data_IF_938247278473
#
_entry.id   IF_938247278473
#
_cell.length_a   1.000
_cell.length_b   1.000
_cell.length_c   1.000
_cell.angle_alpha   90.00
_cell.angle_beta   90.00
_cell.angle_gamma   90.00
#
_symmetry.space_group_name_H-M   'P 1'
#
loop_
_entity.id
_entity.type
_entity.pdbx_description
1 polymer ?
#
# COMPACT_ATOMS: atom_id res chain seq x y z
N UNK A 1 43.96 -18.26 -60.78
CA UNK A 1 42.50 -17.77 -60.69
C UNK A 1 42.71 -18.23 -59.03
N UNK A 2 43.22 -17.42 -58.27
CA UNK A 2 42.74 -17.58 -56.90
C UNK A 2 41.82 -16.31 -55.99
N UNK A 3 41.10 -15.81 -56.16
CA UNK A 3 40.22 -14.80 -56.08
C UNK A 3 40.38 -14.52 -54.19
N UNK A 4 40.69 -13.59 -53.96
CA UNK A 4 40.96 -12.73 -53.03
C UNK A 4 39.46 -12.63 -51.89
N UNK A 5 39.60 -12.86 -50.61
CA UNK A 5 38.48 -13.17 -49.98
C UNK A 5 38.86 -11.93 -48.64
N UNK A 6 37.41 -11.01 -49.04
CA UNK A 6 37.39 -9.63 -48.08
C UNK A 6 37.70 -9.95 -46.98
N UNK A 7 38.45 -10.09 -45.92
CA UNK A 7 38.08 -10.16 -44.39
C UNK A 7 36.58 -9.51 -44.11
N UNK A 8 35.66 -9.51 -43.86
CA UNK A 8 34.32 -8.49 -42.92
C UNK A 8 35.27 -8.04 -41.78
N UNK A 9 34.56 -6.66 -41.39
CA UNK A 9 34.85 -6.10 -40.26
C UNK A 9 34.36 -6.53 -39.05
N UNK A 10 34.93 -6.56 -38.46
CA UNK A 10 34.31 -6.90 -36.81
C UNK A 10 32.86 -5.62 -36.29
N UNK A 11 31.93 -6.39 -36.57
CA UNK A 11 30.43 -6.16 -36.12
C UNK A 11 31.02 -5.35 -34.47
N UNK A 12 30.23 -3.69 -34.63
CA UNK A 12 30.64 -3.31 -33.30
C UNK A 12 30.03 -4.04 -32.13
N UNK A 13 30.25 -3.58 -30.95
CA UNK A 13 29.92 -4.07 -29.95
C UNK A 13 28.28 -3.61 -29.48
N UNK A 14 27.56 -3.84 -29.42
CA UNK A 14 26.23 -3.50 -29.47
C UNK A 14 26.38 -2.49 -28.17
N UNK A 15 26.02 -1.07 -28.65
CA UNK A 15 25.15 -0.23 -27.45
C UNK A 15 24.79 -0.40 -26.58
N UNK A 16 25.19 -0.48 -24.73
CA UNK A 16 24.61 -0.71 -23.93
C UNK A 16 23.14 -0.12 -23.87
N UNK A 17 21.98 -0.78 -23.56
CA UNK A 17 20.82 0.01 -23.84
C UNK A 17 20.11 0.50 -22.17
N UNK A 18 20.39 1.52 -22.24
CA UNK A 18 19.47 2.68 -21.05
C UNK A 18 18.90 3.21 -20.96
N UNK A 19 17.71 2.93 -19.73
CA UNK A 19 16.76 3.97 -20.44
C UNK A 19 16.44 4.47 -18.90
N UNK A 20 16.09 5.49 -18.38
CA UNK A 20 15.32 6.12 -17.10
C UNK A 20 14.32 6.90 -17.57
N UNK A 21 13.00 6.70 -16.75
CA UNK A 21 12.13 7.86 -16.67
C UNK A 21 12.25 9.04 -16.02
N UNK A 22 12.63 10.15 -16.50
CA UNK A 22 13.16 11.19 -15.84
C UNK A 22 11.85 12.30 -15.75
N UNK A 23 11.95 12.28 -14.08
CA UNK A 23 11.73 13.19 -13.21
C UNK A 23 10.25 12.19 -12.40
N UNK A 24 10.14 10.88 -12.74
CA UNK A 24 9.84 9.69 -11.44
C UNK A 24 10.52 10.15 -10.24
N UNK A 25 9.61 10.29 -9.04
CA UNK A 25 10.83 10.45 -7.80
C UNK A 25 9.36 9.93 -6.73
N UNK A 26 10.02 9.03 -5.89
CA UNK A 26 9.50 8.63 -5.01
C UNK A 26 8.37 9.86 -4.07
N UNK A 27 7.51 9.61 -3.40
CA UNK A 27 6.76 10.23 -2.70
C UNK A 27 7.40 10.14 -1.24
N UNK A 28 6.33 10.82 -0.38
CA UNK A 28 6.79 11.06 1.09
C UNK A 28 5.33 10.13 1.83
N UNK A 29 5.04 8.98 0.86
CA UNK A 29 4.23 8.49 2.05
C UNK A 29 4.99 7.13 2.78
N UNK A 30 4.45 6.78 3.81
CA UNK A 30 4.93 5.87 5.07
C UNK A 30 4.40 3.96 3.78
N UNK A 31 3.40 4.32 3.76
CA UNK A 31 3.01 2.85 2.74
C UNK A 31 3.28 2.81 1.67
N UNK A 32 4.74 2.46 1.71
CA UNK A 32 5.39 2.32 0.74
C UNK A 32 4.66 1.73 -0.85
N UNK A 33 3.73 1.04 -0.90
CA UNK A 33 3.33 0.64 -2.66
C UNK A 33 2.30 1.40 -2.49
N UNK A 34 1.62 2.51 -1.93
CA UNK A 34 1.05 3.17 -2.61
C UNK A 34 1.64 4.67 -2.81
N UNK A 35 2.89 4.99 -1.81
CA UNK A 35 3.90 5.55 -2.39
C UNK A 35 4.09 5.33 -4.02
N UNK A 36 4.63 4.58 -4.33
CA UNK A 36 4.77 3.92 -5.38
C UNK A 36 3.96 4.24 -6.47
N UNK A 37 2.40 3.65 -6.14
CA UNK A 37 1.22 3.89 -6.97
C UNK A 37 1.18 5.59 -7.27
N UNK A 38 1.58 6.49 -5.89
CA UNK A 38 0.69 7.83 -5.98
C UNK A 38 1.99 8.98 -7.16
N UNK A 39 3.35 8.02 -6.85
CA UNK A 39 4.52 8.59 -7.71
C UNK A 39 3.98 8.00 -9.18
N UNK A 40 3.88 7.08 -9.28
CA UNK A 40 3.77 6.61 -10.79
C UNK A 40 2.40 7.28 -11.96
N UNK A 41 1.19 7.82 -10.68
CA UNK A 41 0.20 7.76 -11.09
C UNK A 41 0.67 9.99 -11.53
N UNK A 42 1.27 10.14 -10.80
CA UNK A 42 1.86 11.66 -10.80
C UNK A 42 2.86 11.70 -11.85
N UNK A 43 3.94 10.93 -12.13
CA UNK A 43 4.54 10.89 -13.74
C UNK A 43 3.27 10.43 -14.73
N UNK A 44 2.85 10.10 -14.90
CA UNK A 44 1.71 9.33 -16.13
C UNK A 44 0.90 11.06 -16.18
N UNK A 45 1.06 12.43 -15.52
CA UNK A 45 -0.62 13.24 -15.30
C UNK A 45 -1.61 12.74 -14.96
N UNK A 46 -1.67 11.42 -14.45
CA UNK A 46 -2.64 11.13 -13.75
C UNK A 46 -3.07 11.55 -12.27
N UNK A 47 -4.53 12.77 -12.46
CA UNK A 47 -4.54 13.68 -11.58
C UNK A 47 -6.10 12.96 -10.51
N UNK A 48 -5.22 11.80 -9.46
CA UNK A 48 -5.88 11.23 -8.61
C UNK A 48 -5.62 11.89 -6.94
N UNK A 49 -6.66 11.98 -6.27
CA UNK A 49 -6.10 12.38 -4.61
C UNK A 49 -5.78 11.13 -4.13
N UNK A 50 -4.77 11.38 -3.19
CA UNK A 50 -4.19 10.21 -1.83
C UNK A 50 -5.69 9.02 -1.23
N UNK A 51 -6.42 9.95 -0.90
CA UNK A 51 -8.09 9.49 -0.33
C UNK A 51 -8.76 8.43 -1.67
N UNK A 52 -8.59 9.57 -2.38
CA UNK A 52 -9.19 8.64 -3.67
C UNK A 52 -8.59 7.01 -4.08
N UNK A 53 -7.32 7.01 -4.03
CA UNK A 53 -6.31 6.40 -4.13
C UNK A 53 -5.94 5.22 -3.24
N UNK A 54 -5.99 5.28 -2.22
CA UNK A 54 -5.86 4.42 -1.11
C UNK A 54 -7.68 4.23 -0.55
N UNK A 55 -8.72 4.62 -0.48
CA UNK A 55 -9.91 4.44 -0.59
C UNK A 55 -9.97 3.33 -1.61
N UNK A 56 -9.98 3.44 -2.96
CA UNK A 56 -10.84 3.12 -4.07
C UNK A 56 -9.70 2.16 -4.73
N UNK A 57 -8.53 1.73 -3.93
CA UNK A 57 -7.84 0.29 -3.81
C UNK A 57 -8.28 -0.31 -2.66
N UNK A 58 -9.07 0.14 -1.58
CA UNK A 58 -9.42 -0.68 -0.65
C UNK A 58 -8.17 -0.60 0.66
N UNK A 59 -7.01 -0.20 0.18
CA UNK A 59 -5.86 -0.25 1.24
C UNK A 59 -5.95 0.83 2.49
N UNK A 60 -6.86 1.81 2.65
CA UNK A 60 -6.88 3.08 3.71
C UNK A 60 -7.92 1.87 4.84
N UNK A 61 -8.49 0.79 4.43
CA UNK A 61 -9.48 -0.17 5.52
C UNK A 61 -9.03 -1.13 6.11
N UNK A 62 -7.81 -1.85 5.25
CA UNK A 62 -6.95 -2.57 6.12
C UNK A 62 -5.85 -2.32 7.02
N UNK A 63 -5.89 -3.42 8.36
CA UNK A 63 -5.06 -3.15 8.92
C UNK A 63 -4.98 -5.05 9.39
N UNK A 64 -3.24 -5.05 9.59
CA UNK A 64 -2.87 -6.68 9.67
C UNK A 64 -1.93 -6.76 10.48
N UNK A 65 -2.21 -7.39 11.80
CA UNK A 65 -1.25 -7.48 12.96
C UNK A 65 -0.67 -8.45 13.63
N UNK A 66 0.46 -8.62 13.93
CA UNK A 66 1.11 -10.53 14.20
C UNK A 66 0.86 -9.83 16.20
N UNK A 67 0.91 -11.14 16.65
CA UNK A 67 1.05 -10.70 17.82
C UNK A 67 2.11 -10.45 19.04
N UNK A 68 3.08 -10.17 18.19
CA UNK A 68 4.31 -9.25 18.67
C UNK A 68 4.41 -7.96 17.97
N UNK A 69 3.49 -7.75 17.25
CA UNK A 69 3.52 -6.05 16.15
C UNK A 69 5.04 -6.26 14.96
N UNK A 70 5.10 -7.49 14.96
CA UNK A 70 6.68 -7.40 14.14
C UNK A 70 6.59 -6.41 12.68
N UNK A 71 6.98 -6.05 12.49
CA UNK A 71 7.11 -5.10 11.24
C UNK A 71 6.67 -5.13 10.12
N UNK A 72 6.77 -6.38 9.52
CA UNK A 72 6.31 -7.18 8.29
C UNK A 72 4.70 -7.36 8.46
N UNK A 73 4.00 -7.21 9.57
CA UNK A 73 2.32 -7.07 9.72
C UNK A 73 1.51 -5.98 8.53
N UNK A 74 2.07 -5.15 8.31
CA UNK A 74 1.64 -4.10 7.30
C UNK A 74 1.34 -4.84 5.35
N UNK A 75 2.83 -5.78 5.29
CA UNK A 75 2.38 -6.55 4.04
C UNK A 75 1.68 -7.77 4.66
N UNK A 76 1.52 -8.48 5.53
CA UNK A 76 0.93 -9.78 5.69
C UNK A 76 -0.66 -9.95 5.23
N UNK A 77 -1.15 -9.79 4.40
CA UNK A 77 -2.07 -9.87 3.92
C UNK A 77 -2.12 -10.22 2.18
N UNK A 78 -3.59 -10.77 1.88
CA UNK A 78 -3.07 -11.32 0.27
C UNK A 78 -3.90 -9.98 0.10
N UNK A 79 -3.33 -9.50 -1.15
CA UNK A 79 -3.10 -8.28 -1.39
C UNK A 79 -3.72 -7.91 -3.06
N UNK A 80 -4.63 -9.25 -3.02
CA UNK A 80 -5.32 -9.98 -4.54
C UNK A 80 -6.28 -8.76 -4.83
N UNK A 81 -7.20 -8.36 -3.47
CA UNK A 81 -8.24 -7.72 -3.79
C UNK A 81 -7.98 -6.53 -3.99
N UNK A 82 -6.98 -5.98 -3.66
CA UNK A 82 -6.51 -4.43 -3.97
C UNK A 82 -5.60 -4.14 -5.12
N UNK A 83 -5.70 -5.38 -6.08
CA UNK A 83 -5.26 -5.27 -7.35
C UNK A 83 -6.71 -5.46 -8.13
N UNK A 84 -7.57 -6.01 -7.81
CA UNK A 84 -8.45 -5.78 -8.42
C UNK A 84 -9.31 -4.44 -8.69
N UNK A 85 -9.69 -3.90 -7.23
CA UNK A 85 -10.47 -2.52 -7.02
C UNK A 85 -9.37 -1.38 -7.56
N UNK A 86 -8.10 -1.83 -7.73
CA UNK A 86 -7.31 -0.63 -8.66
C UNK A 86 -8.16 -0.24 -10.21
N UNK A 87 -8.37 -1.67 -10.72
CA UNK A 87 -9.33 -1.79 -12.13
C UNK A 87 -10.16 -0.45 -12.31
N UNK A 88 -10.35 -0.01 -11.44
CA UNK A 88 -12.01 1.03 -10.73
C UNK A 88 -10.93 2.64 -11.23
N UNK A 89 -9.81 2.21 -10.74
CA UNK A 89 -9.11 3.85 -11.01
C UNK A 89 -8.74 4.30 -12.69
N UNK A 90 -7.91 5.50 -12.42
CA UNK A 90 -7.65 5.91 -13.94
C UNK A 90 -6.64 5.49 -14.19
N UNK A 91 -5.88 4.32 -13.99
CA UNK A 91 -5.02 3.41 -14.36
C UNK A 91 -5.07 2.14 -13.84
N UNK A 92 -4.51 1.02 -14.88
CA UNK A 92 -4.17 -0.09 -14.46
C UNK A 92 -2.61 -1.00 -14.20
N UNK A 93 -2.60 -1.88 -13.52
CA UNK A 93 -1.62 -2.53 -12.97
C UNK A 93 -1.08 -3.57 -13.84
N UNK A 94 -0.08 -4.19 -14.53
CA UNK A 94 -0.04 -5.09 -14.87
C UNK A 94 1.31 -5.49 -14.47
N UNK A 95 2.01 -6.77 -14.49
CA UNK A 95 2.97 -7.27 -13.54
C UNK A 95 3.71 -8.98 -13.93
N UNK A 96 4.46 -8.94 -12.69
CA UNK A 96 4.61 -10.55 -12.41
C UNK A 96 5.01 -10.72 -11.19
N UNK A 97 4.64 -11.48 -10.54
CA UNK A 97 4.48 -12.27 -9.26
C UNK A 97 4.59 -13.54 -8.95
N UNK A 98 5.50 -14.08 -7.81
CA UNK A 98 5.68 -15.65 -7.75
C UNK A 98 6.53 -15.64 -5.98
N UNK A 99 6.12 -16.50 -5.44
CA UNK A 99 6.83 -16.98 -3.88
C UNK A 99 8.27 -17.19 -4.33
N UNK A 100 8.68 -16.94 -5.29
CA UNK A 100 9.91 -17.92 -4.94
C UNK A 100 10.85 -16.90 -6.37
N UNK A 101 11.80 -16.56 -6.19
CA UNK A 101 12.72 -15.37 -7.40
C UNK A 101 13.57 -16.34 -8.10
N UNK A 102 12.46 -17.35 -9.05
CA UNK A 102 13.52 -18.43 -9.96
C UNK A 102 14.01 -17.78 -11.09
N UNK A 103 14.93 -18.04 -11.67
CA UNK A 103 15.33 -17.94 -12.75
C UNK A 103 14.63 -17.29 -13.92
N UNK A 104 13.63 -18.45 -14.31
CA UNK A 104 12.18 -18.35 -14.95
C UNK A 104 11.43 -16.67 -14.40
N UNK A 105 11.44 -16.43 -13.67
CA UNK A 105 10.30 -15.62 -13.34
C UNK A 105 11.00 -14.63 -13.05
N UNK A 106 12.54 -14.61 -12.38
CA UNK A 106 13.45 -13.45 -12.61
C UNK A 106 13.81 -12.57 -14.15
N UNK A 107 13.67 -13.50 -15.13
CA UNK A 107 13.85 -13.10 -16.90
C UNK A 107 12.27 -12.38 -17.37
N UNK A 108 11.33 -13.44 -16.82
CA UNK A 108 9.79 -12.49 -17.23
C UNK A 108 9.62 -11.08 -16.32
N UNK A 109 10.30 -10.85 -15.21
CA UNK A 109 10.19 -9.49 -14.75
C UNK A 109 10.98 -8.74 -15.31
N UNK A 110 12.35 -9.05 -15.96
CA UNK A 110 13.36 -7.91 -16.09
C UNK A 110 12.54 -7.82 -17.67
N UNK A 111 12.25 -8.67 -18.76
CA UNK A 111 11.51 -8.40 -19.91
C UNK A 111 10.12 -7.31 -19.31
N UNK A 112 9.47 -7.68 -18.69
CA UNK A 112 8.14 -6.84 -18.48
C UNK A 112 8.43 -5.29 -18.20
N UNK A 113 9.45 -5.62 -16.99
CA UNK A 113 10.41 -4.31 -16.84
C UNK A 113 10.63 -3.23 -17.73
N UNK A 114 11.19 -4.12 -19.01
CA UNK A 114 12.21 -2.94 -19.92
C UNK A 114 10.82 -3.18 -21.04
N UNK A 115 9.91 -3.61 -21.03
CA UNK A 115 8.99 -3.08 -21.95
C UNK A 115 7.94 -2.02 -21.48
N UNK A 116 7.93 -2.82 -20.36
CA UNK A 116 7.21 -1.19 -19.32
C UNK A 116 7.20 0.38 -19.91
N UNK A 117 8.79 0.37 -19.14
CA UNK A 117 9.85 1.43 -19.11
C UNK A 117 10.07 2.08 -20.86
N UNK A 118 10.36 1.08 -21.51
CA UNK A 118 10.16 1.55 -23.19
C UNK A 118 8.75 1.89 -23.64
N UNK A 119 7.81 1.85 -23.08
CA UNK A 119 6.70 2.79 -23.28
C UNK A 119 6.19 4.19 -22.76
N UNK A 120 7.54 4.00 -21.63
CA UNK A 120 7.34 5.28 -20.48
C UNK A 120 6.32 4.88 -19.65
N UNK A 121 6.29 3.77 -19.22
CA UNK A 121 5.28 3.31 -18.20
C UNK A 121 5.90 2.99 -17.24
N UNK A 122 5.79 3.82 -15.68
CA UNK A 122 6.86 3.69 -14.19
C UNK A 122 6.27 2.02 -13.66
N UNK A 123 7.32 1.24 -12.98
CA UNK A 123 7.64 0.07 -12.33
C UNK A 123 7.83 0.32 -11.28
N UNK A 124 7.10 -0.50 -10.07
CA UNK A 124 7.59 -0.73 -8.97
C UNK A 124 8.25 -2.02 -8.42
N UNK A 125 8.36 -2.61 -7.34
CA UNK A 125 8.32 -3.69 -7.17
C UNK A 125 9.30 -3.88 -5.02
N UNK A 126 8.57 -5.50 -4.91
CA UNK A 126 8.56 -5.85 -3.69
C UNK A 126 10.22 -6.49 -3.37
N UNK A 127 11.00 -5.68 -2.74
CA UNK A 127 12.29 -5.81 -2.11
C UNK A 127 12.73 -5.07 -0.48
N UNK A 128 11.61 -5.78 0.33
CA UNK A 128 11.89 -5.59 1.67
C UNK A 128 10.48 -4.30 1.79
N UNK A 129 10.77 -3.58 1.34
CA UNK A 129 9.98 -2.57 1.04
C UNK A 129 9.47 -2.46 -0.42
N UNK A 130 8.40 -1.80 -0.34
CA UNK A 130 7.77 -1.32 -2.06
C UNK A 130 9.01 -0.08 -2.88
N UNK A 131 9.55 -0.65 -3.85
CA UNK A 131 10.42 0.44 -4.34
C UNK A 131 10.13 1.01 -5.85
N UNK A 132 10.12 1.72 -5.78
CA UNK A 132 10.26 2.35 -7.55
C UNK A 132 11.61 1.90 -8.09
N UNK A 133 10.70 1.34 -9.65
CA UNK A 133 12.13 1.47 -10.69
C UNK A 133 11.92 2.63 -11.53
N UNK A 134 13.35 2.89 -11.30
CA UNK A 134 13.36 4.42 -12.10
C UNK A 134 14.07 4.41 -13.92
N UNK A 135 14.48 3.33 -13.82
CA UNK A 135 14.86 2.87 -14.88
C UNK A 135 15.78 1.31 -15.11
N UNK A 136 16.84 1.38 -16.23
CA UNK A 136 17.70 0.07 -16.47
C UNK A 136 18.61 0.20 -17.16
N UNK A 137 19.62 -0.19 -17.41
CA UNK A 137 20.88 -0.82 -17.85
C UNK A 137 21.02 -1.92 -18.43
N UNK A 138 22.12 -2.57 -18.92
CA UNK A 138 22.53 -4.03 -19.13
C UNK A 138 22.77 -5.02 -17.56
N UNK A 139 22.86 -4.26 -16.67
CA UNK A 139 23.07 -4.94 -15.53
C UNK A 139 21.58 -5.24 -14.69
N UNK A 140 21.54 -4.25 -14.60
CA UNK A 140 19.70 -4.38 -14.18
C UNK A 140 19.38 -2.65 -14.11
N UNK A 141 18.78 -3.10 -12.69
CA UNK A 141 16.99 -1.71 -12.30
C UNK A 141 18.02 -0.39 -11.59
N UNK A 142 17.32 0.92 -11.77
CA UNK A 142 17.71 1.71 -10.95
C UNK A 142 16.45 2.18 -10.18
N UNK A 143 16.78 2.56 -8.97
CA UNK A 143 15.79 2.22 -8.30
C UNK A 143 15.85 3.94 -7.59
N UNK A 144 14.56 4.59 -6.96
CA UNK A 144 14.19 5.33 -6.26
C UNK A 144 13.47 4.90 -4.76
N UNK A 145 13.94 5.22 -3.38
CA UNK A 145 13.45 4.80 -2.44
C UNK A 145 13.92 5.14 -1.26
N UNK A 146 12.99 4.75 0.01
CA UNK A 146 14.20 3.98 1.14
C UNK A 146 14.80 3.09 1.52
N UNK A 147 14.58 2.15 0.30
CA UNK A 147 15.89 1.06 0.35
C UNK A 147 16.42 1.55 -0.88
N UNK A 148 17.71 0.36 -1.04
CA UNK A 148 18.43 0.79 -2.74
C UNK A 148 18.55 -0.99 -2.41
N UNK A 149 17.93 -1.44 -3.53
CA UNK A 149 17.98 -3.04 -3.49
C UNK A 149 19.77 -2.97 -4.74
N UNK A 150 20.13 -4.17 -4.26
CA UNK A 150 21.07 -4.75 -5.60
C UNK A 150 20.58 -4.46 -6.99
N UNK A 151 21.51 -4.16 -7.72
CA UNK A 151 21.56 -3.38 -9.14
C UNK A 151 21.49 -4.59 -9.95
N UNK A 152 21.48 -5.90 -9.57
CA UNK A 152 21.79 -7.14 -10.54
C UNK A 152 19.99 -7.39 -10.37
N UNK A 153 19.75 -7.19 -11.34
CA UNK A 153 18.31 -7.79 -11.67
C UNK A 153 17.56 -9.09 -11.19
N UNK A 154 18.65 -10.01 -11.21
CA UNK A 154 18.60 -11.48 -10.71
C UNK A 154 18.39 -11.72 -9.80
N UNK A 155 19.05 -10.22 -8.34
CA UNK A 155 19.25 -10.51 -6.94
C UNK A 155 17.77 -10.05 -6.77
N UNK A 156 16.56 -9.31 -7.32
CA UNK A 156 15.72 -8.42 -7.25
C UNK A 156 14.72 -9.75 -6.78
N UNK A 157 14.45 -9.40 -5.09
CA UNK A 157 13.32 -10.31 -4.73
C UNK A 157 14.14 -11.57 -4.14
N UNK A 158 15.26 -12.24 -4.53
CA UNK A 158 15.83 -13.53 -4.19
C UNK A 158 16.59 -13.07 -3.16
N UNK A 159 17.70 -12.24 -3.08
CA UNK A 159 18.00 -11.59 -1.73
C UNK A 159 17.39 -11.02 -0.87
N UNK A 160 15.83 -10.53 -0.97
CA UNK A 160 15.08 -10.16 -0.10
C UNK A 160 14.95 -11.11 0.82
N UNK A 161 13.21 -11.36 0.82
CA UNK A 161 12.68 -12.65 1.28
C UNK A 161 12.19 -13.94 0.53
N UNK A 162 12.69 -13.82 -0.95
CA UNK A 162 13.08 -14.61 -1.43
C UNK A 162 11.80 -14.38 -2.72
N UNK A 163 10.95 -13.56 -2.22
CA UNK A 163 9.59 -13.45 -2.96
C UNK A 163 10.28 -12.60 -4.50
N UNK A 164 8.99 -12.63 -5.67
CA UNK A 164 9.59 -11.69 -6.62
C UNK A 164 8.52 -11.32 -7.08
N UNK A 165 8.00 -9.67 -7.31
CA UNK A 165 6.70 -8.92 -7.59
C UNK A 165 7.59 -7.90 -8.23
N UNK A 166 6.78 -7.54 -9.44
CA UNK A 166 7.50 -6.52 -9.77
C UNK A 166 5.82 -6.07 -10.68
N UNK A 167 5.36 -4.79 -10.63
CA UNK A 167 4.60 -3.99 -11.48
C UNK A 167 4.85 -2.99 -12.29
N UNK A 168 4.25 -2.86 -13.41
CA UNK A 168 3.80 -1.38 -14.17
C UNK A 168 2.75 -0.91 -14.21
N UNK A 169 2.26 0.47 -14.07
CA UNK A 169 1.84 1.29 -14.00
C UNK A 169 1.12 2.02 -15.52
N UNK A 170 0.08 1.97 -15.67
CA UNK A 170 0.02 2.71 -16.87
C UNK A 170 -2.07 2.89 -17.26
N UNK A 171 -1.96 4.35 -17.90
CA UNK A 171 -2.90 4.96 -17.92
C UNK A 171 -4.44 3.45 -17.96
N UNK A 172 -5.49 4.13 -17.65
CA UNK A 172 -6.68 3.48 -18.17
C UNK A 172 -7.46 4.63 -17.78
N UNK A 173 -9.38 3.65 -18.15
CA UNK A 173 -10.44 4.20 -17.95
C UNK A 173 -10.90 4.25 -17.01
N UNK A 174 -11.30 5.07 -15.56
CA UNK A 174 -11.99 4.76 -14.85
C UNK A 174 -13.23 4.32 -14.93
N UNK A 175 -13.60 3.48 -13.53
CA UNK A 175 -14.90 2.86 -13.56
C UNK A 175 -16.05 3.94 -13.30
N UNK A 176 -17.21 4.14 -13.39
CA UNK A 176 -17.87 4.82 -12.38
C UNK A 176 -17.77 5.53 -10.96
N UNK A 177 -18.14 6.33 -10.68
CA UNK A 177 -17.11 6.79 -8.94
C UNK A 177 -18.23 6.03 -8.07
N UNK A 178 -19.51 5.90 -8.74
CA UNK A 178 -20.82 5.03 -7.19
C UNK A 178 -19.75 3.51 -7.23
N UNK A 179 -19.98 2.85 -8.48
CA UNK A 179 -19.10 1.66 -8.47
C UNK A 179 -17.55 1.37 -7.66
N UNK A 180 -16.32 2.46 -7.99
CA UNK A 180 -15.86 2.76 -7.16
C UNK A 180 -15.52 2.69 -5.42
N UNK A 181 -16.74 3.34 -5.41
CA UNK A 181 -17.34 3.65 -3.71
C UNK A 181 -18.21 2.28 -3.23
N UNK A 182 -18.93 1.51 -4.35
CA UNK A 182 -19.52 0.30 -3.35
C UNK A 182 -18.56 -0.82 -3.77
N UNK A 183 -17.57 -0.72 -4.12
CA UNK A 183 -16.99 -2.23 -3.99
C UNK A 183 -15.76 -2.01 -3.25
N UNK A 184 -15.18 -0.72 -2.84
CA UNK A 184 -13.99 -0.51 -1.55
C UNK A 184 -14.98 -0.73 -0.88
N UNK A 185 -15.67 0.02 -0.06
CA UNK A 185 -16.43 -0.38 0.96
C UNK A 185 -16.87 -1.46 1.18
N UNK A 186 -17.86 -2.33 0.00
CA UNK A 186 -17.92 -3.57 0.12
C UNK A 186 -16.77 -4.49 0.60
N UNK A 187 -15.85 -4.34 0.17
CA UNK A 187 -14.21 -4.81 0.43
C UNK A 187 -14.24 -4.60 2.00
N UNK A 188 -13.83 -3.16 2.36
CA UNK A 188 -13.35 -2.81 3.45
C UNK A 188 -14.49 -3.79 4.70
N UNK A 189 -16.08 -3.41 4.93
CA UNK A 189 -17.07 -4.69 5.42
C UNK A 189 -16.46 -6.00 5.61
N UNK A 190 -15.94 -6.49 4.20
CA UNK A 190 -15.38 -7.74 3.91
C UNK A 190 -14.33 -8.37 4.73
N UNK A 191 -13.37 -7.47 4.30
CA UNK A 191 -12.28 -7.49 5.52
C UNK A 191 -12.26 -7.69 6.30
N UNK A 192 -13.13 -6.31 7.13
CA UNK A 192 -13.26 -6.50 8.73
C UNK A 192 -14.26 -8.30 9.25
N UNK A 193 -14.80 -8.54 8.72
CA UNK A 193 -15.64 -9.28 9.15
C UNK A 193 -15.36 -10.65 8.48
N UNK A 194 -14.61 -11.10 7.56
CA UNK A 194 -13.77 -12.11 7.20
C UNK A 194 -12.52 -12.41 7.06
N UNK A 195 -12.05 -11.51 7.95
CA UNK A 195 -10.03 -10.95 8.16
C UNK A 195 -9.61 -12.54 7.65
N UNK A 196 -9.66 -13.39 8.14
CA UNK A 196 -9.12 -14.27 8.19
C UNK A 196 -8.72 -15.29 6.49
N UNK A 197 -9.57 -14.39 5.94
CA UNK A 197 -9.46 -14.62 4.34
C UNK A 197 -8.61 -14.22 3.86
N UNK A 198 -8.56 -12.91 4.70
CA UNK A 198 -7.54 -11.73 3.70
C UNK A 198 -6.27 -12.07 4.59
N UNK A 199 -5.96 -12.06 5.58
CA UNK A 199 -4.88 -12.21 6.18
C UNK A 199 -3.89 -13.46 5.73
N UNK A 200 -2.69 -13.51 6.57
CA UNK A 200 -1.40 -14.21 6.16
C UNK A 200 -1.63 -15.27 7.55
N UNK A 201 -1.71 -16.56 7.88
CA UNK A 201 -1.45 -17.61 8.92
C UNK A 201 -0.41 -16.59 9.99
N UNK A 202 -0.96 -16.29 11.37
CA UNK A 202 -0.28 -15.79 12.54
C UNK A 202 -0.63 -14.25 12.47
N UNK A 203 -1.19 -13.54 11.92
CA UNK A 203 -1.97 -12.18 11.93
C UNK A 203 -3.22 -11.93 12.01
N UNK A 204 -4.00 -11.18 12.54
CA UNK A 204 -4.83 -10.61 12.87
C UNK A 204 -5.62 -9.46 12.00
N UNK A 205 -6.96 -9.53 11.35
CA UNK A 205 -7.27 -7.88 10.85
C UNK A 205 -8.44 -7.62 11.13
N UNK A 206 -8.76 -6.71 10.86
CA UNK A 206 -10.09 -5.74 10.97
C UNK A 206 -9.96 -5.23 12.43
N UNK A 207 -11.38 -5.44 13.46
CA UNK A 207 -11.10 -5.09 14.41
C UNK A 207 -10.42 -6.38 15.60
N UNK A 208 -10.29 -7.10 15.37
CA UNK A 208 -9.57 -8.37 15.78
C UNK A 208 -7.90 -7.85 16.02
N UNK A 209 -7.39 -7.22 14.86
CA UNK A 209 -5.84 -6.83 14.89
C UNK A 209 -6.21 -5.34 16.15
N UNK A 210 -6.65 -5.07 15.98
CA UNK A 210 -7.09 -3.84 17.71
C UNK A 210 -6.82 -4.73 19.11
N UNK A 211 -7.05 -5.88 18.82
CA UNK A 211 -7.61 -6.61 20.08
C UNK A 211 -5.98 -7.38 20.04
N UNK A 212 -5.45 -7.69 19.20
CA UNK A 212 -4.06 -8.15 19.42
C UNK A 212 -3.09 -7.23 19.72
N UNK A 213 -3.10 -6.01 19.09
CA UNK A 213 -2.63 -4.62 19.18
C UNK A 213 -2.49 -4.39 21.14
N UNK A 214 -3.79 -4.60 21.48
CA UNK A 214 -3.96 -4.43 22.82
C UNK A 214 -3.17 -5.09 23.92
N UNK A 215 -3.75 -6.11 23.33
CA UNK A 215 -2.67 -7.66 24.46
C UNK A 215 -0.95 -7.77 24.57
N UNK A 216 -0.60 -7.18 22.78
CA UNK A 216 0.67 -7.13 22.75
C UNK A 216 1.39 -5.97 23.96
N UNK A 217 1.10 -5.16 23.90
CA UNK A 217 0.71 -3.85 24.55
C UNK A 217 0.81 -4.28 26.52
N UNK A 218 -0.12 -5.12 27.06
CA UNK A 218 -0.61 -5.51 28.27
C UNK A 218 0.57 -6.23 28.71
N UNK A 219 0.88 -7.21 27.61
CA UNK A 219 1.96 -8.17 27.88
C UNK A 219 3.28 -7.45 27.69
N UNK A 220 3.61 -6.70 27.43
CA UNK A 220 5.08 -6.10 26.89
C UNK A 220 5.67 -6.81 26.49
N UNK A 221 5.04 -7.30 24.86
CA UNK A 221 5.55 -8.38 24.28
C UNK A 221 5.99 -7.05 22.79
N UNK A 222 5.80 -6.36 22.60
CA UNK A 222 5.19 -5.52 21.25
C UNK A 222 7.35 -5.48 21.30
N UNK A 223 7.43 -5.35 19.53
CA UNK A 223 8.63 -4.79 19.24
C UNK A 223 8.43 -3.36 18.99
N UNK A 224 9.70 -2.56 19.75
CA UNK A 224 9.61 -1.13 19.68
C UNK A 224 8.98 -0.53 18.67
N UNK A 225 10.45 -1.04 17.50
CA UNK A 225 10.21 -0.65 16.11
C UNK A 225 8.98 -0.56 15.23
N UNK A 226 8.36 -1.91 15.59
CA UNK A 226 6.82 -2.66 15.21
C UNK A 226 5.80 -1.97 15.51
N UNK A 227 5.69 -1.23 16.81
CA UNK A 227 4.86 -0.14 17.21
C UNK A 227 5.07 0.73 16.47
N UNK A 228 6.08 1.23 16.68
CA UNK A 228 5.94 2.62 16.01
C UNK A 228 5.42 2.39 14.29
N UNK A 229 5.63 1.64 13.76
CA UNK A 229 5.79 1.96 11.59
C UNK A 229 3.83 1.73 11.90
N UNK A 230 3.13 0.20 12.67
CA UNK A 230 2.04 0.02 13.15
C UNK A 230 1.39 1.38 12.92
N UNK A 231 1.80 1.80 14.41
CA UNK A 231 0.84 3.41 14.84
C UNK A 231 0.62 4.29 13.60
N UNK A 232 2.33 4.76 12.85
CA UNK A 232 1.94 5.34 11.74
C UNK A 232 1.50 4.62 10.21
N UNK A 233 2.08 3.86 10.20
CA UNK A 233 0.81 3.29 8.91
C UNK A 233 -0.45 2.86 8.88
N UNK A 234 -1.33 3.09 9.93
CA UNK A 234 -2.47 2.93 10.25
C UNK A 234 -3.34 3.97 10.64
N UNK A 235 -2.30 5.26 11.10
CA UNK A 235 -2.50 6.54 10.88
C UNK A 235 -2.86 6.91 9.61
N UNK A 236 -1.97 6.76 8.81
CA UNK A 236 -1.87 7.32 7.79
C UNK A 236 -3.18 6.67 6.44
N UNK A 237 -3.25 5.61 6.96
CA UNK A 237 -4.33 4.48 6.08
C UNK A 237 -5.92 5.30 6.64
N UNK A 238 -5.74 5.44 8.08
CA UNK A 238 -7.21 5.69 8.66
C UNK A 238 -7.75 7.23 8.50
N UNK A 239 -6.43 7.89 8.30
CA UNK A 239 -6.53 9.23 8.26
C UNK A 239 -7.25 9.50 6.45
N UNK A 240 -6.19 8.52 5.30
CA UNK A 240 -6.68 8.15 4.40
C UNK A 240 -8.02 7.94 3.72
N UNK A 241 -8.80 6.95 4.29
CA UNK A 241 -10.43 6.77 4.61
C UNK A 241 -11.09 7.66 4.74
N UNK A 242 -10.93 8.03 5.46
CA UNK A 242 -11.70 9.46 5.98
C UNK A 242 -11.65 10.61 4.77
N UNK A 243 -10.50 11.10 4.17
CA UNK A 243 -9.98 11.46 3.00
C UNK A 243 -11.33 10.95 1.74
N UNK A 244 -11.37 9.93 1.71
CA UNK A 244 -12.08 9.19 0.78
C UNK A 244 -13.10 9.29 0.80
N UNK A 245 -14.08 8.91 2.05
CA UNK A 245 -15.25 9.11 2.33
C UNK A 245 -16.17 10.43 1.97
N UNK A 246 -14.86 11.62 2.40
CA UNK A 246 -15.40 13.09 2.29
C UNK A 246 -15.58 12.87 0.24
N UNK A 247 -14.10 12.77 -0.27
CA UNK A 247 -14.53 12.80 -1.59
C UNK A 247 -15.62 12.35 -2.15
N UNK A 248 -15.63 10.99 -1.60
CA UNK A 248 -17.02 10.07 -2.18
C UNK A 248 -17.93 10.86 -2.27
N UNK A 249 -18.06 11.75 -0.71
CA UNK A 249 -19.39 12.58 -0.70
C UNK A 249 -19.69 13.59 -1.60
N UNK A 250 -18.54 14.14 -2.00
CA UNK A 250 -18.40 14.74 -2.93
C UNK A 250 -18.82 14.55 -3.77
N UNK A 251 -18.25 13.38 -5.47
CA UNK A 251 -18.24 12.99 -5.96
C UNK A 251 -19.90 12.31 -6.49
N UNK A 252 -20.36 11.97 -5.23
CA UNK A 252 -22.16 11.60 -5.42
C UNK A 252 -22.57 12.97 -5.41
N UNK A 253 -22.21 14.11 -5.35
CA UNK A 253 -23.45 15.50 -5.45
C UNK A 253 -23.97 15.34 -4.05
N UNK A 254 -23.16 14.88 -2.70
CA UNK A 254 -23.49 14.85 -1.33
C UNK A 254 -25.10 13.59 -1.36
N UNK A 255 -25.55 13.00 -2.43
CA UNK A 255 -26.95 12.39 -2.09
C UNK A 255 -26.82 10.85 -1.40
N UNK A 256 -25.26 10.86 -0.31
CA UNK A 256 -25.22 10.00 0.47
C UNK A 256 -24.90 10.54 1.97
N UNK A 257 -24.75 11.88 1.72
CA UNK A 257 -23.65 12.44 2.91
C UNK A 257 -24.49 11.80 4.51
N UNK A 258 -25.78 11.66 4.63
CA UNK A 258 -26.46 11.28 6.03
C UNK A 258 -25.69 9.82 6.75
N UNK A 259 -25.07 9.59 5.47
CA UNK A 259 -23.79 7.91 5.56
C UNK A 259 -23.10 8.12 5.56
N UNK A 260 -22.15 8.64 4.73
CA UNK A 260 -21.13 9.31 4.65
C UNK A 260 -20.27 9.84 5.61
N UNK A 261 -21.08 10.95 5.87
CA UNK A 261 -20.46 12.24 6.72
C UNK A 261 -20.28 11.59 8.25
N UNK A 262 -20.99 10.66 8.58
CA UNK A 262 -20.75 9.79 10.03
C UNK A 262 -20.10 9.18 9.26
N UNK A 263 -19.69 8.03 8.70
CA UNK A 263 -18.76 7.03 8.54
C UNK A 263 -17.43 8.22 8.53
N UNK A 264 -16.64 8.97 7.67
CA UNK A 264 -16.02 9.76 7.49
C UNK A 264 -15.15 10.23 8.93
N UNK A 265 -16.34 10.94 9.50
CA UNK A 265 -16.23 11.20 11.24
C UNK A 265 -15.76 10.16 11.98
N UNK A 266 -16.21 9.05 11.85
CA UNK A 266 -15.76 7.98 12.70
C UNK A 266 -14.30 7.00 12.66
N UNK A 267 -14.05 7.41 11.16
CA UNK A 267 -12.24 7.28 10.63
C UNK A 267 -11.56 8.32 11.16
N UNK A 268 -12.31 9.49 11.20
CA UNK A 268 -11.22 10.89 12.06
C UNK A 268 -10.97 10.19 13.20
N UNK A 269 -11.94 9.86 13.95
CA UNK A 269 -11.71 9.53 15.35
C UNK A 269 -10.71 8.56 15.56
N UNK A 270 -11.15 7.25 14.58
CA UNK A 270 -9.82 6.38 14.41
C UNK A 270 -8.41 6.86 14.36
N UNK A 271 -8.40 7.98 13.29
CA UNK A 271 -7.26 8.79 12.92
C UNK A 271 -6.42 8.84 14.37
N UNK A 272 -7.21 10.40 15.11
CA UNK A 272 -6.94 11.36 15.93
C UNK A 272 -6.56 9.93 17.15
N UNK A 273 -7.19 9.21 17.90
CA UNK A 273 -6.62 8.15 18.61
C UNK A 273 -5.48 7.20 18.21
N UNK A 274 -5.11 6.96 17.23
CA UNK A 274 -4.06 6.74 16.41
C UNK A 274 -2.35 7.59 16.51
N UNK A 275 -2.57 8.50 16.20
CA UNK A 275 -2.08 10.07 16.21
C UNK A 275 -1.78 10.43 17.80
N UNK A 276 -2.57 10.05 18.96
CA UNK A 276 -2.38 10.32 20.17
C UNK A 276 -1.22 9.11 20.70
N UNK A 277 -1.62 7.83 20.10
CA UNK A 277 -0.11 6.98 20.16
C UNK A 277 0.86 7.09 19.69
N UNK A 278 1.03 8.02 18.49
CA UNK A 278 2.73 8.35 17.57
C UNK A 278 3.16 9.15 18.41
N UNK A 279 1.61 10.67 19.12
CA UNK A 279 2.50 11.77 19.88
C UNK A 279 3.82 10.93 21.38
N UNK A 280 2.82 9.70 22.01
CA UNK A 280 3.17 9.26 22.85
C UNK A 280 4.59 8.92 22.71
N UNK A 281 4.91 7.99 21.45
CA UNK A 281 6.17 7.29 20.87
C UNK A 281 7.36 8.68 20.29
N UNK A 282 7.15 9.49 19.95
CA UNK A 282 8.20 10.68 20.14
C UNK A 282 8.94 10.89 19.45
N UNK A 283 9.07 9.62 18.10
CA UNK A 283 9.64 9.73 17.12
C UNK A 283 9.95 10.79 16.09
N UNK A 284 9.52 11.60 16.10
CA UNK A 284 9.60 12.78 14.80
C UNK A 284 9.97 12.21 13.86
N UNK A 285 10.92 11.91 13.30
CA UNK A 285 11.57 11.98 12.07
C UNK A 285 11.46 10.07 11.41
N UNK A 286 10.93 9.87 10.82
CA UNK A 286 10.50 7.72 9.63
C UNK A 286 12.05 8.31 8.37
N UNK A 287 12.75 6.95 8.69
CA UNK A 287 12.97 6.07 10.08
C UNK A 287 13.48 6.66 11.43
N UNK A 288 13.02 6.23 12.58
CA UNK A 288 13.71 6.41 13.81
C UNK A 288 15.24 6.18 14.23
N UNK A 289 16.36 7.18 14.76
CA UNK A 289 17.20 6.70 14.61
C UNK A 289 17.09 5.60 15.72
N UNK A 290 19.16 5.44 15.73
CA UNK A 290 19.27 4.33 17.09
C UNK A 290 19.19 4.65 18.67
N UNK A 291 19.36 6.34 18.40
CA UNK A 291 18.42 6.53 19.85
C UNK A 291 17.64 6.43 19.96
N UNK A 292 16.27 6.64 19.07
CA UNK A 292 15.18 6.99 19.21
C UNK A 292 14.45 5.40 19.39
N UNK A 293 14.90 4.64 18.59
CA UNK A 293 14.89 2.83 18.84
C UNK A 293 15.18 2.49 19.92
N UNK A 294 15.87 2.70 21.02
CA UNK A 294 16.13 2.95 22.54
C UNK A 294 15.60 3.73 23.32
N UNK A 295 14.85 4.73 23.07
CA UNK A 295 13.89 5.33 23.74
C UNK A 295 12.23 4.72 23.47
N UNK A 296 12.00 3.78 22.51
CA UNK A 296 11.11 3.35 21.85
C UNK A 296 10.59 1.95 22.97
N UNK A 297 11.36 1.21 23.49
CA UNK A 297 11.35 0.45 24.78
C UNK A 297 11.11 0.94 26.14
N UNK A 298 11.86 1.88 26.10
CA UNK A 298 11.84 2.76 27.33
C UNK A 298 10.34 3.29 27.76
N UNK A 299 9.30 3.36 26.15
CA UNK A 299 8.24 3.90 26.56
C UNK A 299 6.94 2.57 27.17
N UNK A 300 7.38 1.35 26.31
CA UNK A 300 6.87 0.07 26.31
C UNK A 300 6.71 -0.08 28.10
N UNK A 301 8.24 -0.01 28.62
CA UNK A 301 7.90 -0.36 30.03
C UNK A 301 7.92 0.37 31.03
N UNK A 302 7.31 1.84 30.50
CA UNK A 302 6.60 2.37 31.35
C UNK A 302 5.40 2.27 31.71
N UNK A 303 4.78 1.92 32.91
CA UNK A 303 2.91 1.71 32.67
C UNK A 303 2.08 2.25 32.62
N UNK A 304 2.50 3.73 32.73
CA UNK A 304 1.64 5.25 32.42
C UNK A 304 1.43 5.18 30.56
N UNK A 305 2.63 5.78 30.36
CA UNK A 305 2.46 5.44 29.09
C UNK A 305 1.48 4.25 28.38
N UNK A 306 1.89 3.17 28.97
CA UNK A 306 1.25 2.29 27.77
C UNK A 306 -0.17 2.30 28.22
N UNK A 307 -0.47 2.04 29.38
CA UNK A 307 -1.83 2.51 29.96
C UNK A 307 -2.87 3.47 29.27
N UNK A 308 -2.43 4.45 28.75
CA UNK A 308 -2.49 5.78 27.75
C UNK A 308 -2.78 5.04 26.64
N UNK A 309 -1.68 4.69 25.90
CA UNK A 309 -1.74 4.31 24.80
C UNK A 309 -2.67 3.04 24.50
N UNK A 310 -3.18 2.10 25.55
CA UNK A 310 -4.03 0.50 25.21
C UNK A 310 -5.52 2.13 25.64
N UNK A 311 -5.29 2.46 25.77
CA UNK A 311 -6.89 3.55 26.02
C UNK A 311 -7.18 4.00 24.68
N UNK A 312 -5.97 4.90 23.84
CA UNK A 312 -6.15 5.16 22.95
C UNK A 312 -6.36 3.96 22.05
N UNK A 313 -6.07 3.30 21.87
CA UNK A 313 -6.14 1.93 21.04
C UNK A 313 -7.08 1.47 21.80
N UNK A 314 -7.87 1.38 22.27
CA UNK A 314 -9.38 1.40 22.69
C UNK A 314 -9.75 1.77 21.85
N UNK A 315 -10.14 3.44 22.07
CA UNK A 315 -10.81 4.00 21.66
C UNK A 315 -10.92 4.02 20.16
N UNK A 316 -10.05 3.97 19.56
CA UNK A 316 -9.78 4.07 18.04
C UNK A 316 -10.40 2.74 17.72
N UNK A 317 -10.43 1.63 18.08
CA UNK A 317 -11.16 0.11 18.00
C UNK A 317 -12.72 0.48 17.89
N UNK A 318 -13.35 1.42 19.03
CA UNK A 318 -14.34 1.25 18.79
C UNK A 318 -14.93 2.51 18.19
N UNK A 319 -14.39 3.46 17.41
CA UNK A 319 -14.53 4.53 16.71
C UNK A 319 -14.50 3.28 15.15
N UNK A 320 -13.71 2.15 14.95
CA UNK A 320 -13.84 2.14 13.86
C UNK A 320 -14.79 0.93 13.81
N UNK A 321 -15.00 0.39 14.76
CA UNK A 321 -16.36 -0.62 14.99
C UNK A 321 -17.71 0.28 14.44
N UNK A 322 -17.94 1.78 14.70
CA UNK A 322 -19.32 2.60 14.61
C UNK A 322 -18.83 2.55 12.98
N UNK A 323 -17.48 2.97 12.70
CA UNK A 323 -17.46 3.68 10.67
C UNK A 323 -17.90 2.67 10.00
N UNK A 324 -17.81 1.18 10.43
CA UNK A 324 -17.91 -0.09 9.89
C UNK A 324 -19.61 0.15 9.99
N UNK A 325 -19.97 -0.21 10.97
CA UNK A 325 -21.47 0.04 10.83
C UNK A 325 -22.02 1.12 9.41
N UNK A 326 -20.95 1.90 9.63
CA UNK A 326 -21.85 3.08 9.18
C UNK A 326 -21.54 3.09 7.61
N UNK A 327 -20.49 2.60 7.09
CA UNK A 327 -20.35 1.68 6.07
C UNK A 327 -21.06 0.84 5.21
N UNK A 328 -21.32 -0.05 6.23
CA UNK A 328 -23.02 -0.90 5.68
C UNK A 328 -24.17 -0.29 5.16
N UNK A 329 -24.29 0.79 6.13
CA UNK A 329 -25.37 2.01 5.64
C UNK A 329 -25.36 2.95 4.49
N UNK A 330 -23.99 2.99 3.74
CA UNK A 330 -23.83 3.77 2.32
C UNK A 330 -23.93 2.41 2.03
N UNK A 331 -23.45 1.53 1.71
CA UNK A 331 -23.39 0.57 0.68
C UNK A 331 -24.97 -0.07 0.62
N UNK A 332 -26.08 -0.23 1.66
CA UNK A 332 -27.02 -0.40 1.35
C UNK A 332 -27.90 0.84 0.90
N UNK A 333 -27.21 2.28 0.93
CA UNK A 333 -27.68 3.33 0.18
C UNK A 333 -27.93 3.31 -0.55
N UNK A 334 -26.14 2.92 -1.42
CA UNK A 334 -26.04 3.13 -2.85
C UNK A 334 -26.92 1.93 -4.02
N UNK A 335 -26.79 1.02 -3.09
CA UNK A 335 -27.71 -0.40 -4.23
C UNK A 335 -28.98 -0.16 -3.79
N UNK A 336 -30.01 0.58 -3.07
CA UNK A 336 -31.08 0.89 -3.65
C UNK A 336 -31.21 2.13 -4.29
N UNK A 337 -30.22 3.37 -4.62
CA UNK A 337 -30.38 4.07 -5.47
C UNK A 337 -29.99 3.69 -7.13
N UNK A 338 -29.06 2.31 -7.07
CA UNK A 338 -28.88 1.94 -8.16
C UNK A 338 -29.87 1.09 -8.99
N UNK A 339 -30.99 -0.02 -7.66
CA UNK A 339 -31.74 -0.52 -8.02
C UNK A 339 -32.92 0.37 -8.69
N UNK A 340 -33.35 1.67 -8.36
CA UNK A 340 -34.22 2.58 -8.57
C UNK A 340 -33.88 3.38 -9.95
N UNK A 341 -32.43 3.39 -10.59
CA UNK A 341 -32.67 3.82 -11.53
C UNK A 341 -32.76 2.65 -12.85
N UNK A 342 -32.59 1.62 -12.59
CA UNK A 342 -32.50 0.54 -13.55
C UNK A 342 -34.12 -0.10 -13.70
N UNK A 343 -35.34 0.76 -13.25
CA UNK A 343 -36.32 0.07 -13.23
C UNK A 343 -36.92 1.40 -14.11
N UNK A 344 -36.65 2.50 -14.51
CA UNK A 344 -37.17 3.51 -14.94
C UNK A 344 -36.61 3.39 -16.44
#
# INVERSE_FOLDING_TARGET
MYAAACAASPTAKGATEMRTLEGLEHGDRLTTHLDCLEAATKYLGIHITAGWLYGGTGHAFVMSLGADLCPSGPHCWKQGPMHRLARNLSFRMGGVAGPRATRELSEKAWDHVRAAIGQGHPCYGWHWEWVLITGFDDEGYFYSGMVEPDKDWRDFGAKAIGFLEVYSVEPAEPAPDEKTILDALRFAIDYADNHGEHTLGGYDGGLAAYDTWIRGLEEGKTDPHGLAYHTRIWLECRTLAAAFLEEANTRTGGQCSDTLEPAARHYRDVAANLAAVDALLDIGVWPPTDEQKAGLRALIDDPARRDEAIASVRAARAAEEAGLADLRRVVTALERSESAVSER
#
